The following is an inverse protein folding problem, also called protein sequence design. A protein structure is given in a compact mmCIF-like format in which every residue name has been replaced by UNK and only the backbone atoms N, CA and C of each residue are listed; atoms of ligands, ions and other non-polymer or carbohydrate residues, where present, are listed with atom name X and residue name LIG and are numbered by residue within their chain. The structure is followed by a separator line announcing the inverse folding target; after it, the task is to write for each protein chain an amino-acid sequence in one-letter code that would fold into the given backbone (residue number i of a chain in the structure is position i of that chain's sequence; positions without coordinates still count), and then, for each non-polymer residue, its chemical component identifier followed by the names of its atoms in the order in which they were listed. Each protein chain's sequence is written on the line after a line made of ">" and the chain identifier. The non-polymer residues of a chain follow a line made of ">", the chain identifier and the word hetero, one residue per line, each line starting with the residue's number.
data_IF_698825351748
#
_entry.id   IF_698825351748
#
_cell.length_a   1.000
_cell.length_b   1.000
_cell.length_c   1.000
_cell.angle_alpha   90.00
_cell.angle_beta   90.00
_cell.angle_gamma   90.00
#
_symmetry.space_group_name_H-M   'P 1'
#
loop_
_entity.id
_entity.type
_entity.pdbx_description
1 polymer ?
#
# COMPACT_ATOMS: atom_id res chain seq x y z
N UNK A 1 11.96 -9.96 6.05
CA UNK A 1 12.01 -8.81 6.27
C UNK A 1 11.34 -7.96 7.24
N UNK A 2 10.05 -8.72 7.43
CA UNK A 2 9.35 -7.51 8.26
C UNK A 2 9.18 -7.16 9.69
N UNK A 3 9.56 -7.61 10.45
CA UNK A 3 9.96 -7.88 11.62
C UNK A 3 10.65 -6.31 12.20
N UNK A 4 11.76 -5.63 11.21
CA UNK A 4 12.05 -4.27 11.81
C UNK A 4 11.85 -3.24 11.00
N UNK A 5 10.31 -2.89 10.84
CA UNK A 5 10.14 -1.90 9.74
C UNK A 5 8.57 -0.96 10.49
N UNK A 6 8.62 0.01 10.80
CA UNK A 6 7.47 0.63 11.38
C UNK A 6 6.42 0.91 10.46
N UNK A 7 6.82 1.01 8.91
CA UNK A 7 5.90 0.81 8.03
C UNK A 7 6.18 1.21 6.41
N UNK A 8 5.82 0.77 5.82
CA UNK A 8 6.59 0.09 4.06
C UNK A 8 5.61 1.10 3.10
N UNK A 9 6.71 1.42 2.19
CA UNK A 9 6.23 2.48 0.84
C UNK A 9 6.20 1.80 -0.54
N UNK A 10 5.37 2.09 -1.24
CA UNK A 10 5.12 1.25 -2.40
C UNK A 10 5.22 2.40 -3.37
N UNK A 11 5.84 1.59 -4.43
CA UNK A 11 6.05 2.87 -5.57
C UNK A 11 6.35 1.95 -6.82
N UNK A 12 5.72 2.17 -8.02
CA UNK A 12 5.97 1.46 -9.05
C UNK A 12 5.89 0.13 -9.11
N UNK A 13 7.02 -1.03 -9.39
CA UNK A 13 6.79 -2.27 -9.32
C UNK A 13 6.45 -2.88 -11.03
N UNK A 14 7.26 -4.08 -11.18
CA UNK A 14 6.60 -4.71 -12.42
C UNK A 14 5.63 -5.21 -12.54
N UNK A 15 4.52 -5.51 -13.72
CA UNK A 15 3.42 -6.51 -13.46
C UNK A 15 3.63 -7.68 -14.40
N UNK A 16 4.89 -7.80 -15.14
CA UNK A 16 5.16 -8.93 -15.98
C UNK A 16 6.75 -8.97 -15.42
N UNK A 17 7.14 -10.37 -16.09
CA UNK A 17 8.78 -11.03 -16.15
C UNK A 17 9.16 -10.92 -14.07
N UNK A 18 8.15 -10.90 -13.52
CA UNK A 18 8.79 -10.97 -11.84
C UNK A 18 9.41 -12.18 -11.63
N UNK A 19 9.69 -12.73 -10.20
CA UNK A 19 9.85 -13.97 -10.23
C UNK A 19 9.09 -13.86 -8.80
N UNK A 20 8.85 -15.33 -8.60
CA UNK A 20 7.79 -15.29 -7.31
C UNK A 20 6.60 -15.82 -7.65
N UNK A 21 5.76 -16.06 -6.31
CA UNK A 21 4.45 -16.71 -7.13
C UNK A 21 3.61 -15.65 -7.29
N UNK A 22 4.17 -14.13 -7.00
CA UNK A 22 3.53 -12.83 -7.12
C UNK A 22 4.09 -11.69 -7.52
N UNK A 23 3.84 -10.43 -8.00
CA UNK A 23 4.78 -9.35 -8.14
C UNK A 23 5.21 -9.16 -6.87
N UNK A 24 6.54 -8.81 -6.70
CA UNK A 24 7.24 -9.04 -5.33
C UNK A 24 6.69 -7.54 -4.86
N UNK A 25 5.88 -6.53 -5.13
CA UNK A 25 5.50 -5.56 -4.40
C UNK A 25 4.43 -5.92 -4.08
N UNK A 26 3.42 -6.73 -4.33
CA UNK A 26 2.22 -7.18 -4.25
C UNK A 26 2.54 -8.80 -3.05
N UNK A 27 3.54 -9.57 -3.08
CA UNK A 27 4.04 -10.34 -2.04
C UNK A 27 4.64 -9.36 -0.83
N UNK A 28 5.10 -8.29 -0.89
CA UNK A 28 5.42 -7.79 0.22
C UNK A 28 4.62 -6.53 0.84
N UNK A 29 3.47 -6.63 0.35
CA UNK A 29 2.14 -5.79 0.81
C UNK A 29 1.75 -7.20 1.50
N UNK A 30 0.80 -8.28 1.39
CA UNK A 30 0.88 -8.75 1.75
C UNK A 30 1.06 -9.29 2.87
N UNK A 31 2.63 -9.71 3.19
CA UNK A 31 3.15 -9.75 4.57
C UNK A 31 3.24 -8.52 5.35
N UNK A 32 3.24 -7.39 4.92
CA UNK A 32 3.09 -6.02 5.78
C UNK A 32 1.54 -6.50 6.42
N UNK A 33 0.90 -6.67 5.56
CA UNK A 33 -0.75 -6.20 5.99
C UNK A 33 -0.67 -7.80 6.68
N UNK A 34 -0.57 -8.64 6.93
CA UNK A 34 -0.41 -10.16 7.74
C UNK A 34 0.31 -9.56 8.94
N UNK A 35 1.18 -9.20 8.89
CA UNK A 35 2.05 -8.51 10.24
C UNK A 35 1.18 -7.18 10.64
N UNK A 36 0.62 -6.82 10.54
CA UNK A 36 -0.39 -5.65 10.71
C UNK A 36 0.46 -4.10 10.78
N UNK A 37 1.15 -4.23 10.02
CA UNK A 37 2.10 -3.03 9.57
C UNK A 37 1.73 -1.96 8.54
N UNK A 38 1.47 -0.98 8.75
CA UNK A 38 1.06 0.32 7.76
C UNK A 38 2.02 0.00 6.76
N UNK A 39 1.15 0.37 5.60
CA UNK A 39 1.75 0.37 4.10
C UNK A 39 1.09 1.99 3.69
N UNK A 40 2.02 2.91 2.80
CA UNK A 40 2.10 3.70 2.36
C UNK A 40 1.99 3.92 0.63
N UNK A 41 1.04 3.67 -0.38
CA UNK A 41 1.12 3.75 -1.59
C UNK A 41 1.35 5.04 -2.55
N UNK A 42 2.31 4.79 -2.99
CA UNK A 42 2.51 6.34 -3.93
C UNK A 42 2.47 5.66 -5.51
N UNK A 43 0.87 5.84 -6.08
CA UNK A 43 0.64 5.50 -7.24
C UNK A 43 1.29 5.94 -8.35
N UNK A 44 1.49 7.39 -8.13
CA UNK A 44 2.10 8.18 -9.25
C UNK A 44 3.14 7.81 -10.33
N UNK A 45 3.59 6.50 -9.90
CA UNK A 45 4.70 6.35 -10.41
C UNK A 45 4.07 4.74 -11.59
N UNK A 46 2.85 4.85 -11.56
CA UNK A 46 2.64 3.85 -12.33
C UNK A 46 2.13 2.24 -11.65
N UNK A 47 2.43 1.43 -12.80
CA UNK A 47 3.04 -0.69 -12.18
C UNK A 47 2.24 -0.69 -11.25
N UNK A 48 2.87 -1.77 -10.47
CA UNK A 48 1.88 -2.88 -9.83
C UNK A 48 1.33 -1.96 -8.64
N UNK A 49 1.83 -1.41 -7.79
CA UNK A 49 1.42 -0.52 -7.32
C UNK A 49 -0.16 0.48 -7.29
N UNK A 50 -0.21 0.54 -8.43
CA UNK A 50 -1.44 1.24 -9.18
C UNK A 50 -2.86 -0.21 -9.18
N UNK A 51 -2.01 -1.01 -9.43
CA UNK A 51 -3.69 -2.36 -9.52
C UNK A 51 -3.47 -2.65 -7.79
N UNK A 52 -2.48 -2.20 -7.35
CA UNK A 52 -3.00 -2.67 -5.84
C UNK A 52 -3.97 -1.48 -4.52
N UNK A 53 -3.58 -0.25 -5.22
CA UNK A 53 -4.92 1.17 -5.23
C UNK A 53 -5.79 0.25 -5.36
N UNK A 54 -6.44 -0.15 -6.56
CA UNK A 54 -7.49 -0.48 -6.62
C UNK A 54 -8.27 -1.62 -6.20
N UNK A 55 -7.02 -2.51 -6.03
CA UNK A 55 -7.43 -4.14 -5.24
C UNK A 55 -7.99 -3.70 -3.89
N UNK A 56 -7.28 -2.52 -3.01
CA UNK A 56 -7.83 -2.35 -1.71
C UNK A 56 -8.47 -1.21 -1.62
N UNK A 57 -9.04 -0.87 -3.10
CA UNK A 57 -10.50 0.13 -2.91
C UNK A 57 -10.11 1.46 -2.17
N UNK A 58 -8.83 2.16 -2.55
CA UNK A 58 -8.37 3.02 -1.36
C UNK A 58 -8.88 4.54 -2.12
N UNK A 59 -9.01 4.47 -4.06
CA UNK A 59 -9.48 5.33 -4.68
C UNK A 59 -10.22 4.87 -5.94
N UNK A 60 -10.59 5.06 -6.45
CA UNK A 60 -11.63 4.52 -7.33
C UNK A 60 -11.15 4.59 -9.02
N UNK A 61 -9.69 5.37 -8.82
CA UNK A 61 -9.04 5.75 -10.03
C UNK A 61 -9.32 6.29 -11.06
N UNK A 62 -10.89 6.83 -11.27
CA UNK A 62 -11.45 6.69 -12.22
C UNK A 62 -11.14 7.84 -13.55
N UNK A 63 -9.81 8.40 -13.24
CA UNK A 63 -9.03 9.10 -13.85
C UNK A 63 -7.80 8.50 -14.38
N UNK A 64 -7.63 7.24 -14.46
CA UNK A 64 -6.47 6.64 -14.86
C UNK A 64 -7.03 5.86 -16.10
N UNK A 65 -6.14 6.49 -17.24
CA UNK A 65 -6.66 5.26 -18.18
C UNK A 65 -6.38 3.77 -17.88
N UNK A 66 -7.27 2.25 -18.77
CA UNK A 66 -6.90 1.45 -18.24
C UNK A 66 -6.06 1.38 -19.22
N UNK A 67 -4.45 1.12 -18.22
CA UNK A 67 -2.97 0.58 -19.10
C UNK A 67 -3.49 -0.86 -19.51
N UNK A 68 -4.04 -1.42 -21.02
CA UNK A 68 -3.54 -2.79 -21.34
C UNK A 68 -2.43 -3.01 -21.66
N UNK A 69 -1.70 -4.04 -21.11
CA UNK A 69 -0.59 -4.56 -20.99
C UNK A 69 -1.13 -5.28 -22.49
N UNK A 70 0.21 -5.15 -23.53
CA UNK A 70 -0.41 -5.93 -25.01
C UNK A 70 -0.51 -7.35 -24.92
N UNK A 71 0.37 -8.07 -23.75
CA UNK A 71 -0.18 -9.38 -23.45
C UNK A 71 -0.72 -9.56 -22.53
N UNK A 72 -1.79 -11.03 -22.75
CA UNK A 72 -2.07 -11.66 -21.63
C UNK A 72 -1.70 -11.40 -20.19
N UNK A 73 -2.73 -11.07 -19.10
CA UNK A 73 -1.88 -10.71 -18.04
C UNK A 73 -1.01 -11.82 -17.36
N UNK A 74 -0.41 -12.12 -16.95
CA UNK A 74 0.42 -13.35 -15.82
C UNK A 74 -0.78 -14.05 -14.78
N UNK A 75 -1.54 -15.18 -14.60
CA UNK A 75 -2.31 -15.42 -13.58
C UNK A 75 -2.16 -15.10 -11.92
N UNK A 76 -0.64 -14.56 -11.83
CA UNK A 76 -0.38 -15.14 -10.99
C UNK A 76 -0.32 -13.49 -10.62
N UNK A 77 -0.04 -12.42 -11.58
CA UNK A 77 -0.60 -11.05 -10.98
C UNK A 77 -1.98 -10.89 -10.38
N UNK A 78 -2.93 -11.49 -11.61
CA UNK A 78 -4.23 -11.03 -11.03
C UNK A 78 -4.33 -12.11 -9.55
N UNK A 79 -4.07 -13.25 -9.31
CA UNK A 79 -4.45 -13.91 -8.27
C UNK A 79 -4.03 -13.36 -6.36
N UNK A 80 -2.43 -12.56 -6.67
CA UNK A 80 -1.97 -11.38 -5.84
C UNK A 80 -2.72 -10.17 -5.30
N UNK A 81 -3.52 -9.59 -6.65
CA UNK A 81 -4.58 -8.55 -6.19
C UNK A 81 -5.82 -9.37 -5.83
N UNK A 82 -6.14 -10.30 -6.08
CA UNK A 82 -7.12 -10.55 -5.58
C UNK A 82 -7.49 -11.14 -3.34
N UNK A 83 -6.11 -11.51 -3.42
CA UNK A 83 -5.31 -12.14 -2.10
C UNK A 83 -5.40 -10.78 -1.80
N UNK A 84 -5.04 -9.64 -2.12
CA UNK A 84 -5.10 -8.21 -1.27
C UNK A 84 -6.59 -7.86 -1.32
N UNK A 85 -7.70 -8.13 -2.04
CA UNK A 85 -9.15 -7.51 -2.08
C UNK A 85 -9.57 -8.61 -1.18
N UNK A 86 -9.53 -9.56 -0.92
CA UNK A 86 -9.87 -10.71 0.21
C UNK A 86 -9.07 -9.99 1.86
N UNK A 87 -7.51 -9.98 1.51
CA UNK A 87 -7.35 -9.48 3.10
C UNK A 87 -8.50 -8.21 3.25
N UNK A 88 -8.53 -7.30 2.51
CA UNK A 88 -9.15 -6.57 2.83
C UNK A 88 -10.29 -6.35 3.31
N UNK A 89 -11.01 -7.76 2.98
CA UNK A 89 -12.97 -7.80 3.01
C UNK A 89 -12.81 -8.56 4.25
N UNK A 90 -11.77 -9.47 4.75
CA UNK A 90 -11.29 -10.11 6.08
C UNK A 90 -11.45 -9.26 6.94
N UNK A 91 -10.93 -8.09 6.99
CA UNK A 91 -10.72 -6.95 8.11
C UNK A 91 -11.92 -5.67 8.02
N UNK A 92 -12.85 -6.11 7.89
CA UNK A 92 -13.95 -5.40 7.14
C UNK A 92 -13.62 -3.58 6.33
N UNK A 93 -13.17 -4.09 5.51
CA UNK A 93 -12.56 -2.52 4.63
C UNK A 93 -11.29 -2.05 5.22
N UNK A 94 -10.67 -2.08 6.63
CA UNK A 94 -9.57 -1.91 6.93
C UNK A 94 -8.23 -1.96 7.28
N UNK A 95 -7.48 -1.28 6.60
CA UNK A 95 -6.27 -1.56 6.98
C UNK A 95 -5.64 -1.21 8.04
N UNK A 96 -4.13 -1.92 8.56
CA UNK A 96 -3.54 -1.05 9.35
C UNK A 96 -3.27 0.42 9.13
N UNK A 97 -3.79 0.69 10.20
CA UNK A 97 -3.69 2.43 10.65
C UNK A 97 -1.92 3.05 10.55
N UNK A 98 -2.14 3.91 9.29
CA UNK A 98 -0.60 4.47 9.18
C UNK A 98 -0.40 5.81 9.39
N UNK A 99 -1.21 6.39 10.28
CA UNK A 99 -1.43 7.52 10.42
C UNK A 99 -1.65 8.60 10.14
N UNK A 100 -2.31 8.28 8.63
CA UNK A 100 -3.28 9.15 7.45
C UNK A 100 -4.64 9.33 7.89
N UNK A 101 -5.30 9.88 7.62
CA UNK A 101 -6.55 9.93 7.39
C UNK A 101 -6.60 9.36 6.07
N UNK A 102 -8.17 9.62 5.27
CA UNK A 102 -8.64 9.14 3.92
C UNK A 102 -8.01 10.08 3.11
N UNK A 103 -8.09 11.41 3.45
CA UNK A 103 -7.68 12.72 2.41
C UNK A 103 -6.27 12.48 1.83
N UNK A 104 -5.74 12.21 3.07
CA UNK A 104 -4.03 12.38 3.12
C UNK A 104 -3.56 10.94 2.57
N UNK A 105 -4.34 9.89 2.78
CA UNK A 105 -3.80 8.54 2.10
C UNK A 105 -4.60 8.38 0.42
N UNK A 106 -5.64 9.23 0.22
CA UNK A 106 -5.92 9.80 -1.54
C UNK A 106 -4.82 10.25 -1.96
N UNK A 107 -4.16 11.86 -1.16
CA UNK A 107 -3.07 12.46 -1.74
C UNK A 107 -2.13 12.37 -1.67
N UNK A 108 -1.72 11.07 -0.79
CA UNK A 108 -0.70 10.15 -1.02
C UNK A 108 -0.87 9.43 -2.51
N UNK A 109 -1.64 8.46 -2.67
CA UNK A 109 -2.36 8.04 -3.80
C UNK A 109 -1.92 8.84 -4.96
N UNK A 110 -2.36 9.73 -4.74
CA UNK A 110 -2.53 11.12 -6.24
C UNK A 110 -1.12 11.49 -6.93
N UNK A 111 -0.23 11.80 -6.00
CA UNK A 111 0.74 12.12 -6.14
C UNK A 111 2.31 11.60 -6.81
N UNK A 112 2.57 12.06 -7.56
CA UNK A 112 4.24 11.28 -7.91
C UNK A 112 5.23 12.37 -7.84
N UNK A 113 5.03 13.37 -6.47
CA UNK A 113 6.07 15.09 -5.96
C UNK A 113 6.67 13.47 -4.87
N UNK A 114 8.06 13.44 -5.18
CA UNK A 114 8.82 12.93 -4.16
C UNK A 114 8.73 13.31 -2.59
N UNK A 115 8.81 14.73 -2.81
CA UNK A 115 9.29 15.77 -1.42
C UNK A 115 7.59 15.66 -1.26
N UNK A 116 6.26 15.73 -1.62
CA UNK A 116 5.27 15.56 -1.47
C UNK A 116 4.95 14.09 -0.57
N UNK A 117 5.34 12.85 -1.45
CA UNK A 117 5.37 11.16 -0.79
C UNK A 117 6.46 11.58 0.65
N UNK A 118 6.97 12.13 0.38
CA UNK A 118 8.08 12.07 2.22
C UNK A 118 7.54 12.74 3.07
N UNK A 119 6.78 13.77 2.70
CA UNK A 119 6.10 14.73 3.76
C UNK A 119 4.75 13.65 4.43
N UNK A 120 3.84 13.78 3.90
CA UNK A 120 2.68 12.35 3.81
C UNK A 120 3.43 10.96 4.48
N UNK A 121 4.44 10.60 4.35
CA UNK A 121 4.74 9.59 5.37
C UNK A 121 5.41 9.55 6.53
N UNK A 122 6.24 10.85 6.35
CA UNK A 122 6.50 11.21 7.90
C UNK A 122 5.69 11.84 8.73
N UNK A 123 4.38 12.28 8.67
CA UNK A 123 3.55 13.02 9.18
C UNK A 123 2.65 11.78 9.66
N UNK A 124 2.56 10.71 8.85
CA UNK A 124 1.47 9.41 9.27
C UNK A 124 2.61 8.28 10.49
N UNK A 125 3.68 8.74 10.12
CA UNK A 125 4.71 7.78 11.24
C UNK A 125 4.94 9.17 12.64
N UNK A 126 5.05 10.28 12.02
CA UNK A 126 4.88 11.19 13.49
C UNK A 126 3.72 10.89 14.26
N UNK A 127 2.71 10.73 13.14
CA UNK A 127 1.46 10.16 14.46
C UNK A 127 1.20 9.34 15.22
N UNK A 128 1.53 8.41 14.55
CA UNK A 128 1.77 6.99 14.76
C UNK A 128 3.04 6.99 16.27
N UNK A 129 3.66 7.65 16.01
CA UNK A 129 4.96 7.29 17.33
C UNK A 129 4.63 8.10 18.10
N UNK A 130 3.96 9.22 18.31
CA UNK A 130 3.66 10.18 19.05
C UNK A 130 2.44 9.33 19.93
N UNK A 131 1.08 8.81 19.73
CA UNK A 131 0.38 7.49 20.26
C UNK A 131 1.10 6.10 20.80
N UNK A 132 1.81 5.57 20.15
CA UNK A 132 2.32 4.84 20.76
C UNK A 132 3.31 5.55 22.22
N UNK A 133 4.03 6.53 21.83
CA UNK A 133 4.62 7.01 23.88
C UNK A 133 3.93 7.20 24.29
N UNK A 134 2.68 7.90 23.99
CA UNK A 134 1.27 8.20 25.08
C UNK A 134 0.61 6.86 25.78
N UNK A 135 0.61 5.72 24.47
CA UNK A 135 0.17 4.77 25.42
C UNK A 135 1.07 3.48 26.60
N UNK A 136 2.43 3.73 26.02
CA UNK A 136 3.62 3.45 27.17
C UNK A 136 3.51 3.77 28.01
N UNK A 137 3.67 5.52 28.19
CA UNK A 137 3.37 6.16 29.67
C UNK A 137 1.89 6.20 30.34
N UNK A 138 1.22 5.36 29.47
CA UNK A 138 -0.09 5.65 30.59
C UNK A 138 -0.32 4.52 31.54
N UNK A 139 0.69 3.16 30.82
CA UNK A 139 0.58 1.73 31.37
C UNK A 139 1.71 1.46 32.19
N UNK A 140 2.21 2.37 32.46
CA UNK A 140 3.29 2.30 33.87
C UNK A 140 2.83 3.31 35.12
#
# INVERSE_FOLDING_TARGET
>A
MAKNTEGRIFIGGKRTDFTGDWPGLVEEAIFALEADQPIYLARGFGGVTLDMVRALGIDDCDWFPEFSDEAAPDPRWSDGLERLARFREERSGKLPDNGLDDLENRQLVATHRPSEIAALISLGLGRRFVEKAIQENTTS
#
